data_IF_958485197069
#
_entry.id   IF_958485197069
#
_cell.length_a   1.000
_cell.length_b   1.000
_cell.length_c   1.000
_cell.angle_alpha   90.00
_cell.angle_beta   90.00
_cell.angle_gamma   90.00
#
_symmetry.space_group_name_H-M   'P 1'
#
loop_
_entity.id
_entity.type
_entity.pdbx_description
1 polymer ?
#
# COMPACT_ATOMS: atom_id res chain seq x y z
N UNK A 1 -11.76 -8.02 -13.84
CA UNK A 1 -11.39 -7.77 -12.32
C UNK A 1 -12.31 -7.67 -11.68
N UNK A 2 -12.61 -7.90 -10.26
CA UNK A 2 -13.90 -8.23 -9.32
C UNK A 2 -14.17 -6.59 -8.27
N UNK A 3 -13.05 -5.64 -8.98
CA UNK A 3 -13.11 -4.39 -8.78
C UNK A 3 -13.51 -3.61 -9.60
N UNK A 4 -14.11 -4.11 -10.87
CA UNK A 4 -14.86 -3.18 -12.03
C UNK A 4 -14.25 -2.17 -12.48
N UNK A 5 -12.72 -1.83 -12.25
CA UNK A 5 -12.09 -1.10 -12.76
C UNK A 5 -10.95 -1.43 -14.47
N UNK A 6 -10.90 -0.73 -14.84
CA UNK A 6 -11.00 -0.70 -16.62
C UNK A 6 -9.82 -0.32 -16.87
N UNK A 7 -8.67 -0.09 -17.79
CA UNK A 7 -7.82 0.87 -18.39
C UNK A 7 -8.53 2.11 -18.69
N UNK A 8 -8.24 3.18 -18.49
CA UNK A 8 -8.52 4.74 -19.26
C UNK A 8 -8.06 4.54 -20.46
N UNK A 9 -8.71 4.79 -21.46
CA UNK A 9 -8.46 5.23 -23.38
C UNK A 9 -7.46 6.54 -23.31
N UNK A 10 -6.12 6.24 -24.08
CA UNK A 10 -5.62 7.88 -24.04
C UNK A 10 -6.46 8.70 -24.86
N UNK A 11 -6.64 9.87 -24.62
CA UNK A 11 -6.50 11.01 -24.96
C UNK A 11 -5.35 12.29 -25.02
N UNK A 12 -5.06 12.42 -26.98
CA UNK A 12 -4.05 13.11 -26.96
C UNK A 12 -4.75 14.14 -28.31
N UNK A 13 -4.49 15.28 -28.53
CA UNK A 13 -4.19 15.77 -29.39
C UNK A 13 -3.85 15.11 -30.90
N UNK A 14 -4.37 14.90 -31.97
CA UNK A 14 -4.02 13.81 -33.31
C UNK A 14 -4.36 12.89 -33.13
N UNK A 15 -4.99 11.98 -31.98
CA UNK A 15 -5.50 10.81 -31.71
C UNK A 15 -6.25 9.79 -32.95
N UNK A 16 -7.18 11.12 -33.56
CA UNK A 16 -8.10 10.99 -34.48
C UNK A 16 -7.18 10.36 -35.88
N UNK A 17 -5.79 10.80 -35.82
CA UNK A 17 -5.27 10.58 -37.37
C UNK A 17 -4.95 9.30 -37.27
N UNK A 18 -4.81 8.21 -36.35
CA UNK A 18 -4.51 6.86 -36.22
C UNK A 18 -5.61 5.79 -36.39
N UNK A 19 -5.16 4.49 -36.18
CA UNK A 19 -6.55 3.67 -36.54
C UNK A 19 -6.42 3.35 -35.13
N UNK A 20 -6.90 3.58 -33.83
CA UNK A 20 -6.74 2.75 -32.65
C UNK A 20 -7.74 1.30 -32.64
N UNK A 21 -6.82 0.57 -31.64
CA UNK A 21 -7.50 -1.09 -31.16
C UNK A 21 -6.87 -0.57 -29.59
N UNK A 22 -8.34 -0.77 -29.02
CA UNK A 22 -8.44 -0.11 -27.58
C UNK A 22 -8.65 -1.53 -26.78
N UNK A 23 -9.28 -3.18 -27.27
CA UNK A 23 -9.15 -4.28 -26.50
C UNK A 23 -8.69 -4.86 -26.86
N UNK A 24 -7.31 -5.27 -27.61
CA UNK A 24 -6.59 -6.37 -27.85
C UNK A 24 -5.25 -6.38 -26.69
N UNK A 25 -4.80 -5.02 -26.09
CA UNK A 25 -3.23 -4.77 -25.84
C UNK A 25 -3.82 -4.96 -23.94
N UNK A 26 -5.06 -4.53 -23.41
CA UNK A 26 -5.11 -4.61 -21.83
C UNK A 26 -5.06 -6.12 -21.35
N UNK A 27 -5.75 -7.07 -21.82
CA UNK A 27 -5.94 -8.26 -21.77
C UNK A 27 -4.30 -9.50 -21.20
N UNK A 28 -3.53 -8.45 -22.27
CA UNK A 28 -2.30 -10.01 -22.50
C UNK A 28 -1.40 -8.92 -21.55
N UNK A 29 -1.18 -7.53 -21.59
CA UNK A 29 -0.36 -6.97 -20.53
C UNK A 29 -0.68 -7.51 -18.89
N UNK A 30 -2.15 -7.56 -18.82
CA UNK A 30 -2.40 -8.28 -17.35
C UNK A 30 -1.82 -9.26 -17.08
N UNK A 31 -2.31 -10.24 -17.88
CA UNK A 31 -1.80 -11.99 -18.26
C UNK A 31 -0.20 -11.35 -18.12
N UNK A 32 0.87 -10.59 -18.21
CA UNK A 32 1.95 -10.16 -18.04
C UNK A 32 2.49 -9.94 -17.12
N UNK A 33 1.71 -8.68 -16.27
CA UNK A 33 1.81 -9.01 -15.13
C UNK A 33 1.29 -9.67 -13.91
N UNK A 34 0.30 -11.02 -14.03
CA UNK A 34 0.56 -11.90 -12.93
C UNK A 34 1.45 -12.84 -12.94
N UNK A 35 2.06 -13.04 -14.03
CA UNK A 35 3.49 -14.11 -13.52
C UNK A 35 4.58 -13.17 -13.54
N UNK A 36 5.17 -13.11 -12.18
CA UNK A 36 6.49 -11.92 -11.79
C UNK A 36 7.83 -12.94 -12.53
N UNK A 37 8.06 -11.98 -13.13
CA UNK A 37 9.72 -12.15 -13.95
C UNK A 37 10.61 -12.69 -12.50
N UNK A 38 11.76 -13.04 -12.27
CA UNK A 38 12.60 -13.55 -11.56
C UNK A 38 13.21 -12.07 -10.71
N UNK A 39 13.33 -11.08 -11.76
CA UNK A 39 13.73 -9.21 -11.15
C UNK A 39 13.11 -8.44 -10.75
N UNK A 40 11.52 -8.86 -11.18
CA UNK A 40 10.54 -8.10 -9.97
C UNK A 40 10.61 -8.92 -8.99
N UNK A 41 11.02 -10.29 -8.60
CA UNK A 41 10.78 -10.89 -7.34
C UNK A 41 11.80 -10.82 -6.74
N UNK A 42 12.83 -10.48 -6.97
CA UNK A 42 14.16 -9.74 -6.49
C UNK A 42 13.71 -8.72 -5.62
N UNK A 43 13.12 -7.84 -6.74
CA UNK A 43 12.32 -6.25 -6.25
C UNK A 43 11.50 -6.62 -5.01
N UNK A 44 10.29 -7.47 -4.97
CA UNK A 44 9.80 -8.10 -4.20
C UNK A 44 9.98 -8.39 -3.10
N UNK A 45 11.18 -9.16 -2.64
CA UNK A 45 11.64 -9.96 -1.49
C UNK A 45 12.13 -8.87 -0.96
N UNK A 46 12.98 -7.72 -1.37
CA UNK A 46 13.29 -6.32 -1.31
C UNK A 46 12.71 -5.82 -0.36
N UNK A 47 11.31 -5.23 -0.97
CA UNK A 47 10.26 -4.44 -0.43
C UNK A 47 9.47 -5.51 0.87
N UNK A 48 9.43 -6.93 0.36
CA UNK A 48 8.72 -7.72 2.00
C UNK A 48 9.70 -7.80 2.96
N UNK A 49 11.05 -7.86 2.79
CA UNK A 49 11.88 -7.56 3.90
C UNK A 49 12.06 -6.52 4.34
N UNK A 50 12.19 -5.38 4.12
CA UNK A 50 11.97 -4.23 4.72
C UNK A 50 10.83 -3.57 5.49
N UNK A 51 9.57 -3.78 5.06
CA UNK A 51 8.34 -3.37 5.06
C UNK A 51 8.71 -4.56 6.86
N UNK A 52 8.64 -5.31 6.59
CA UNK A 52 8.76 -6.54 7.76
C UNK A 52 9.35 -6.00 9.30
N UNK A 53 10.90 -5.82 8.85
CA UNK A 53 12.11 -4.87 9.67
C UNK A 53 11.00 -3.85 10.28
N UNK A 54 10.28 -2.65 9.39
CA UNK A 54 9.28 -1.99 9.76
C UNK A 54 8.27 -2.06 10.44
N UNK A 55 7.19 -3.46 10.68
CA UNK A 55 6.78 -3.77 11.40
C UNK A 55 7.50 -4.43 12.68
N UNK A 56 8.33 -4.71 12.50
CA UNK A 56 9.60 -5.05 13.59
C UNK A 56 9.24 -4.17 14.77
N UNK A 57 9.84 -3.19 14.06
CA UNK A 57 10.18 -2.02 14.94
C UNK A 57 8.87 -1.31 15.66
N UNK A 58 7.95 -1.40 15.00
CA UNK A 58 6.59 -0.90 15.40
C UNK A 58 6.13 -1.53 16.72
N UNK A 59 6.05 -2.91 16.77
CA UNK A 59 6.09 -4.36 17.24
C UNK A 59 6.81 -3.78 18.28
N UNK A 60 8.10 -3.34 18.45
CA UNK A 60 8.42 -2.97 19.54
C UNK A 60 8.54 -1.79 20.71
N UNK A 61 8.18 -1.11 19.69
CA UNK A 61 7.63 0.87 20.30
C UNK A 61 6.24 0.56 20.39
N UNK A 62 5.34 -0.36 19.94
CA UNK A 62 3.78 -0.29 20.88
C UNK A 62 4.15 -0.31 22.01
N UNK A 63 2.99 0.37 22.58
CA UNK A 63 2.91 0.63 24.32
C UNK A 63 1.41 1.26 24.70
N UNK A 64 0.59 0.63 25.36
CA UNK A 64 -0.49 1.33 25.96
C UNK A 64 0.00 3.21 26.12
N UNK A 65 -1.18 4.06 25.79
CA UNK A 65 -1.01 5.41 25.97
C UNK A 65 -0.46 6.18 24.41
N UNK A 66 0.33 5.35 23.48
CA UNK A 66 0.74 5.07 22.36
C UNK A 66 -0.57 5.80 21.50
N UNK A 67 -0.61 6.82 20.56
CA UNK A 67 -1.60 6.93 19.44
C UNK A 67 -1.31 6.17 17.78
N UNK A 68 -1.93 5.41 17.46
CA UNK A 68 -1.79 4.81 16.43
C UNK A 68 -1.16 5.49 15.33
N UNK A 69 -1.47 6.49 15.14
CA UNK A 69 -0.67 7.63 14.05
C UNK A 69 1.03 7.51 14.32
N UNK A 70 1.70 7.62 15.81
CA UNK A 70 2.90 7.62 15.94
C UNK A 70 3.60 6.78 15.14
N UNK A 71 2.75 5.80 15.16
CA UNK A 71 3.17 3.70 15.26
C UNK A 71 2.86 3.60 13.52
N UNK A 72 1.86 4.93 12.77
CA UNK A 72 2.06 4.79 11.10
C UNK A 72 3.16 5.56 11.12
N UNK A 73 3.35 6.67 11.68
CA UNK A 73 5.00 7.13 11.42
C UNK A 73 6.49 6.80 11.42
N UNK A 74 6.22 6.13 12.52
CA UNK A 74 7.40 5.27 12.56
C UNK A 74 7.92 3.84 11.57
N UNK A 75 6.71 3.34 11.26
CA UNK A 75 6.71 2.38 10.21
C UNK A 75 7.06 3.21 8.41
N UNK A 76 6.88 4.36 8.23
CA UNK A 76 6.85 4.90 7.17
C UNK A 76 8.13 5.52 7.41
N UNK A 77 8.41 6.38 8.27
CA UNK A 77 10.19 6.80 8.32
C UNK A 77 10.88 5.55 8.47
N UNK A 78 10.85 4.40 9.11
CA UNK A 78 11.65 3.46 8.72
C UNK A 78 11.83 2.63 7.20
N UNK A 79 10.80 2.47 6.67
CA UNK A 79 10.72 2.11 5.05
C UNK A 79 11.42 2.97 4.42
N UNK A 80 11.47 4.28 4.44
CA UNK A 80 12.09 5.73 4.22
C UNK A 80 13.71 5.91 4.01
N UNK A 81 13.94 5.77 5.49
CA UNK A 81 15.24 5.74 5.99
C UNK A 81 16.17 4.58 5.57
N UNK A 82 15.39 3.70 5.44
CA UNK A 82 16.62 2.23 5.48
C UNK A 82 16.40 2.07 4.22
N UNK A 83 15.55 1.72 2.93
CA UNK A 83 15.03 1.28 1.80
C UNK A 83 14.58 2.65 1.03
N UNK A 84 15.03 3.80 1.08
CA UNK A 84 14.96 4.48 0.19
C UNK A 84 13.31 4.99 -0.35
N UNK A 85 11.76 3.67 0.15
CA UNK A 85 11.09 3.60 -0.36
C UNK A 85 9.73 5.42 0.27
N UNK A 86 10.39 6.45 -0.50
CA UNK A 86 9.62 8.02 -0.11
C UNK A 86 7.87 7.31 -0.38
N UNK A 87 7.58 6.46 -0.77
CA UNK A 87 5.91 6.14 -1.19
C UNK A 87 5.46 4.82 -0.73
N UNK A 88 4.68 5.00 0.56
CA UNK A 88 3.38 3.80 0.47
C UNK A 88 2.84 2.79 -0.51
N UNK A 89 2.63 1.88 -0.64
CA UNK A 89 1.70 1.32 -1.08
C UNK A 89 0.47 1.47 -1.43
N UNK A 90 0.07 2.18 -0.12
CA UNK A 90 -1.46 2.18 0.57
C UNK A 90 -1.34 3.31 1.66
N UNK A 91 -2.45 3.86 1.85
CA UNK A 91 -2.71 4.54 3.08
C UNK A 91 -2.50 3.28 4.19
N UNK A 92 -1.21 3.77 5.08
CA UNK A 92 -1.59 2.89 6.16
C UNK A 92 -2.73 1.97 6.96
N UNK A 93 -2.82 1.12 7.69
CA UNK A 93 -3.94 0.77 8.61
C UNK A 93 -3.05 0.32 10.05
N UNK A 94 -3.44 1.10 10.74
CA UNK A 94 -3.02 1.26 11.97
C UNK A 94 -4.29 1.28 12.89
N UNK A 95 -5.21 0.36 13.05
CA UNK A 95 -6.05 -0.04 14.24
C UNK A 95 -5.82 -0.75 15.41
N UNK A 96 -6.04 -0.29 16.55
CA UNK A 96 -6.02 -1.34 18.41
C UNK A 96 -7.54 -1.10 18.44
N UNK A 97 -7.75 -2.33 19.41
CA UNK A 97 -9.14 -2.83 19.59
C UNK A 97 -9.72 -2.99 18.81
N UNK A 98 -11.05 -2.06 19.12
CA UNK A 98 -12.32 -1.91 17.95
C UNK A 98 -11.76 -1.69 16.91
N UNK A 99 -10.91 -0.78 16.44
CA UNK A 99 -10.63 -0.40 15.02
C UNK A 99 -9.97 -1.36 14.10
N UNK A 100 -9.02 -2.87 14.98
CA UNK A 100 -8.63 -3.32 14.42
C UNK A 100 -10.11 -4.59 13.43
N UNK A 101 -11.45 -4.08 13.68
CA UNK A 101 -12.78 -4.97 12.71
C UNK A 101 -12.78 -4.03 11.55
N UNK A 102 -12.20 -2.61 11.48
CA UNK A 102 -12.63 -2.11 10.61
C UNK A 102 -11.24 -1.95 8.99
N UNK A 103 -11.88 -2.55 7.81
CA UNK A 103 -10.91 -3.17 7.04
C UNK A 103 -10.27 -1.77 6.28
N UNK A 104 -10.28 -1.07 6.23
CA UNK A 104 -9.76 0.27 5.90
C UNK A 104 -9.86 1.30 6.71
N UNK A 105 -9.67 1.12 8.07
CA UNK A 105 -9.73 2.10 8.99
C UNK A 105 -8.23 2.85 8.53
N UNK A 106 -7.94 4.20 8.93
CA UNK A 106 -6.50 5.42 8.40
C UNK A 106 -7.46 6.49 7.51
N UNK A 107 -8.27 6.24 6.94
CA UNK A 107 -8.88 7.12 5.87
C UNK A 107 -8.77 8.74 6.76
N UNK A 108 -9.11 9.52 5.57
CA UNK A 108 -9.26 11.05 6.32
C UNK A 108 -10.57 11.20 7.01
N UNK A 109 -11.52 10.09 7.33
CA UNK A 109 -12.57 9.89 8.18
C UNK A 109 -12.48 9.09 9.31
N UNK A 110 -11.25 8.77 9.37
CA UNK A 110 -10.89 8.34 10.62
C UNK A 110 -9.16 7.75 11.02
N UNK A 111 -8.26 9.13 11.50
CA UNK A 111 -7.34 8.86 10.66
C UNK A 111 -6.13 8.78 12.06
N UNK A 112 -6.65 7.11 12.42
CA UNK A 112 -5.27 7.19 13.56
C UNK A 112 -5.19 7.80 14.68
N UNK A 113 -6.15 8.59 15.35
CA UNK A 113 -6.52 9.33 16.19
C UNK A 113 -6.59 8.56 17.80
N UNK A 114 -7.25 7.13 17.64
CA UNK A 114 -6.99 6.73 19.19
C UNK A 114 -5.45 6.71 19.55
N UNK A 115 -6.06 6.39 20.89
CA UNK A 115 -4.68 5.87 21.91
C UNK A 115 -5.18 4.43 21.95
N UNK A 116 -3.44 3.79 21.57
CA UNK A 116 -3.35 1.82 22.28
C UNK A 116 -3.82 1.97 24.02
N UNK A 117 -4.42 0.90 24.14
CA UNK A 117 -5.07 1.03 25.34
C UNK A 117 -4.60 -0.07 26.05
N UNK A 118 -4.48 -0.51 27.23
CA UNK A 118 -4.07 -1.78 27.67
C UNK A 118 -4.95 -3.18 27.28
N UNK A 119 -4.59 -4.54 26.95
CA UNK A 119 -5.65 -5.15 26.74
C UNK A 119 -6.28 -4.82 25.25
N UNK A 120 -6.00 -4.00 24.24
CA UNK A 120 -6.20 -3.91 22.99
C UNK A 120 -5.71 -4.44 22.08
N UNK A 121 -6.27 -5.47 21.11
CA UNK A 121 -5.36 -6.05 19.97
C UNK A 121 -4.90 -5.06 18.87
#
# INVERSE_FOLDING_TARGET
SDSGNETHEAEFEGISDFKVVNTSLYPRMVECRVIKTPLELEVLRCVNKLSSDAHKEVMQEIRPGKKENKLESLFKHHCYLYGGARHVSYTSICGSGNNGASLHYGHAGAPYDKTVEDGDV
#
